data_IF_243444514256
#
_entry.id   IF_243444514256
#
_cell.length_a   1.000
_cell.length_b   1.000
_cell.length_c   1.000
_cell.angle_alpha   90.00
_cell.angle_beta   90.00
_cell.angle_gamma   90.00
#
_symmetry.space_group_name_H-M   'P 1'
#
loop_
_entity.id
_entity.type
_entity.pdbx_description
1 polymer ?
#
# COMPACT_ATOMS: atom_id res chain seq x y z
N UNK A 1 -57.79 36.56 -24.93
CA UNK A 1 -56.53 36.39 -26.19
C UNK A 1 -55.65 36.57 -25.24
N UNK A 2 -55.13 35.04 -25.19
CA UNK A 2 -54.24 34.75 -24.33
C UNK A 2 -52.78 34.44 -24.54
N UNK A 3 -52.12 34.78 -23.31
CA UNK A 3 -50.68 34.45 -23.19
C UNK A 3 -49.52 34.87 -24.54
N UNK A 4 -48.74 35.59 -24.03
CA UNK A 4 -47.13 35.49 -24.66
C UNK A 4 -46.25 34.30 -23.86
N UNK A 5 -45.57 33.32 -24.54
CA UNK A 5 -44.97 32.70 -24.10
C UNK A 5 -43.60 32.85 -24.95
N UNK A 6 -42.58 33.13 -24.14
CA UNK A 6 -41.05 33.61 -24.71
C UNK A 6 -40.25 32.03 -24.32
N UNK A 7 -40.28 31.75 -25.33
CA UNK A 7 -39.04 29.99 -25.06
C UNK A 7 -37.48 30.77 -25.10
N UNK A 8 -37.32 30.77 -23.74
CA UNK A 8 -35.93 30.63 -23.59
C UNK A 8 -34.76 29.60 -23.60
N UNK A 9 -34.30 30.23 -24.51
CA UNK A 9 -33.24 28.73 -24.93
C UNK A 9 -32.31 28.91 -23.88
N UNK A 10 -32.06 28.09 -22.74
CA UNK A 10 -30.86 27.69 -22.20
C UNK A 10 -30.09 26.70 -22.61
N UNK A 11 -28.76 26.80 -23.19
CA UNK A 11 -27.51 26.16 -23.22
C UNK A 11 -27.25 25.68 -22.13
N UNK A 12 -27.55 24.93 -21.72
CA UNK A 12 -26.44 23.72 -20.48
C UNK A 12 -25.13 23.85 -20.83
N UNK A 13 -24.30 24.86 -21.18
CA UNK A 13 -22.88 24.78 -20.90
C UNK A 13 -22.49 23.82 -19.65
N UNK A 14 -22.13 22.76 -19.83
CA UNK A 14 -21.44 21.57 -18.67
C UNK A 14 -20.02 22.41 -18.59
N UNK A 15 -20.57 23.57 -17.43
CA UNK A 15 -19.17 23.84 -16.47
C UNK A 15 -18.11 22.52 -15.89
N UNK A 16 -17.15 23.30 -16.70
CA UNK A 16 -15.64 22.04 -16.14
C UNK A 16 -15.87 21.62 -14.66
N UNK A 17 -15.71 21.18 -13.96
CA UNK A 17 -15.91 20.31 -13.17
C UNK A 17 -14.09 20.95 -12.64
N UNK A 18 -14.42 22.56 -11.74
CA UNK A 18 -13.38 22.46 -11.17
C UNK A 18 -13.07 22.35 -9.81
N UNK A 19 -13.27 20.78 -9.25
CA UNK A 19 -12.48 20.56 -8.45
C UNK A 19 -10.73 20.56 -8.43
N UNK A 20 -9.98 22.19 -7.77
CA UNK A 20 -9.15 22.27 -7.60
C UNK A 20 -8.88 22.64 -6.56
N UNK A 21 -8.65 20.96 -5.77
CA UNK A 21 -7.64 21.03 -4.97
C UNK A 21 -6.54 20.58 -5.76
N UNK A 22 -5.28 20.90 -4.95
CA UNK A 22 -3.95 20.24 -5.81
C UNK A 22 -3.65 19.39 -6.00
N UNK A 23 -4.54 18.32 -6.58
CA UNK A 23 -3.79 16.72 -7.35
C UNK A 23 -2.61 17.59 -7.85
N UNK A 24 -1.14 16.52 -7.02
CA UNK A 24 0.20 16.27 -7.73
C UNK A 24 -0.32 15.31 -8.72
N UNK A 25 -0.16 15.68 -10.37
CA UNK A 25 -0.33 14.42 -11.26
C UNK A 25 0.04 13.44 -10.97
N UNK A 26 -0.81 12.29 -10.63
CA UNK A 26 -0.82 10.95 -10.45
C UNK A 26 -0.53 10.15 -11.38
N UNK A 27 0.88 9.62 -11.90
CA UNK A 27 0.68 8.75 -13.11
C UNK A 27 -0.51 7.66 -12.99
N UNK A 28 -0.40 7.53 -14.21
CA UNK A 28 -1.65 6.18 -14.33
C UNK A 28 -1.23 4.82 -13.77
N UNK A 29 -2.04 4.27 -12.69
CA UNK A 29 -2.19 3.12 -12.35
C UNK A 29 -1.94 1.53 -13.39
N UNK A 30 -3.22 2.05 -14.27
CA UNK A 30 -3.66 1.21 -15.05
C UNK A 30 -3.41 1.87 -16.68
N UNK A 31 -2.94 1.35 -17.63
CA UNK A 31 -3.07 1.88 -18.89
C UNK A 31 -4.18 2.10 -19.89
N UNK A 32 -4.11 2.78 -20.80
CA UNK A 32 -5.32 2.98 -21.63
C UNK A 32 -6.02 1.52 -22.37
N UNK A 33 -5.43 0.22 -22.23
CA UNK A 33 -6.00 -0.72 -22.26
C UNK A 33 -6.59 -1.32 -20.85
N UNK A 34 -6.31 -0.88 -19.31
CA UNK A 34 -6.82 -1.28 -18.75
C UNK A 34 -5.78 -2.51 -18.06
N UNK A 35 -4.60 -2.62 -18.77
CA UNK A 35 -3.09 -3.35 -18.14
C UNK A 35 -2.49 -2.53 -17.10
N UNK A 36 -1.92 -3.11 -16.36
CA UNK A 36 -0.39 -2.66 -14.94
C UNK A 36 0.04 -1.80 -15.96
N UNK A 37 0.42 -0.41 -15.57
CA UNK A 37 1.12 0.67 -16.16
C UNK A 37 2.43 0.02 -15.78
N UNK A 38 3.79 0.37 -16.73
CA UNK A 38 5.22 0.12 -16.82
C UNK A 38 5.65 0.04 -15.37
N UNK A 39 5.22 1.71 -14.46
CA UNK A 39 5.24 2.07 -13.34
C UNK A 39 5.29 1.33 -12.48
N UNK A 40 3.53 1.12 -12.66
CA UNK A 40 3.12 0.38 -11.25
C UNK A 40 3.85 -1.01 -11.38
N UNK A 41 3.63 -1.81 -11.89
CA UNK A 41 4.65 -2.99 -12.05
C UNK A 41 6.00 -3.17 -11.62
N UNK A 42 6.52 -1.79 -11.98
CA UNK A 42 8.19 -1.65 -10.60
C UNK A 42 7.23 -1.85 -9.81
N UNK A 43 6.79 -1.09 -9.24
CA UNK A 43 6.65 -0.92 -7.96
C UNK A 43 6.05 -1.85 -7.02
N UNK A 44 5.00 -2.48 -7.90
CA UNK A 44 4.66 -3.85 -7.30
C UNK A 44 5.86 -4.56 -6.91
N UNK A 45 7.04 -4.83 -8.01
CA UNK A 45 7.62 -5.70 -7.91
C UNK A 45 8.70 -5.59 -6.36
N UNK A 46 9.12 -4.42 -6.23
CA UNK A 46 9.74 -3.54 -5.03
C UNK A 46 8.88 -4.26 -4.02
N UNK A 47 7.50 -3.73 -3.69
CA UNK A 47 6.60 -4.10 -2.70
C UNK A 47 7.09 -5.70 -2.27
N UNK A 48 6.50 -6.59 -3.47
CA UNK A 48 6.59 -8.00 -3.67
C UNK A 48 8.07 -8.54 -2.58
N UNK A 49 9.36 -7.90 -3.71
CA UNK A 49 10.45 -8.04 -2.73
C UNK A 49 10.90 -7.77 -1.49
N UNK A 50 9.86 -6.90 -1.20
CA UNK A 50 9.86 -6.33 0.64
C UNK A 50 9.14 -7.28 1.42
N UNK A 51 8.67 -8.00 1.03
CA UNK A 51 7.39 -9.14 2.01
C UNK A 51 8.01 -10.87 1.62
N UNK A 52 8.11 -11.03 0.27
CA UNK A 52 8.21 -12.36 -0.11
C UNK A 52 10.45 -13.04 -0.04
N UNK A 53 10.12 -13.70 1.32
CA UNK A 53 11.56 -14.27 1.70
C UNK A 53 12.21 -15.21 0.45
N UNK A 54 11.20 -15.58 -0.08
CA UNK A 54 11.52 -16.41 -1.43
C UNK A 54 12.33 -15.90 -2.64
N UNK A 55 11.83 -14.52 -2.42
CA UNK A 55 12.73 -13.72 -2.98
C UNK A 55 13.98 -13.12 -2.75
N UNK A 56 13.79 -12.65 -1.49
CA UNK A 56 14.84 -12.49 -0.77
C UNK A 56 15.96 -13.41 -0.81
N UNK A 57 15.57 -14.47 -0.65
CA UNK A 57 16.60 -15.54 -0.21
C UNK A 57 17.51 -16.33 -1.42
N UNK A 58 16.85 -15.69 -3.17
CA UNK A 58 17.89 -15.80 -4.03
C UNK A 58 18.43 -14.67 -4.42
N UNK A 59 18.60 -13.79 -3.63
CA UNK A 59 19.48 -12.18 -4.40
C UNK A 59 20.41 -12.21 -3.84
N UNK A 60 21.80 -12.71 -4.27
CA UNK A 60 23.06 -12.62 -3.81
C UNK A 60 23.62 -11.66 -2.62
N UNK A 61 23.65 -11.79 -1.43
CA UNK A 61 23.81 -10.77 -0.39
C UNK A 61 24.17 -9.38 -0.92
N UNK A 62 23.03 -8.62 -0.89
CA UNK A 62 23.31 -6.77 -1.35
C UNK A 62 22.15 -6.59 -0.88
N UNK A 63 21.62 -5.73 0.64
CA UNK A 63 21.11 -5.05 1.11
C UNK A 63 20.25 -4.21 0.58
N UNK A 64 18.63 -4.63 0.10
CA UNK A 64 17.33 -4.19 0.06
C UNK A 64 17.51 -2.33 0.76
N UNK A 65 18.90 -1.73 0.65
CA UNK A 65 19.46 -0.88 0.93
C UNK A 65 19.52 -0.06 0.12
N UNK A 66 18.17 0.85 -0.32
CA UNK A 66 18.48 2.36 -1.07
C UNK A 66 19.37 1.92 -2.01
N UNK A 67 19.00 1.78 -3.29
CA UNK A 67 19.61 2.06 -4.69
C UNK A 67 18.83 3.13 -5.14
N UNK A 68 19.29 4.48 -4.57
CA UNK A 68 19.49 5.74 -4.96
C UNK A 68 19.93 5.58 -6.65
N UNK A 69 19.24 4.80 -7.52
CA UNK A 69 19.24 4.93 -9.00
C UNK A 69 18.39 4.02 -9.72
N UNK A 70 18.11 4.00 -10.77
CA UNK A 70 17.39 3.88 -11.68
C UNK A 70 17.28 1.89 -12.02
N UNK A 71 18.15 1.21 -11.25
CA UNK A 71 18.06 -0.58 -11.11
C UNK A 71 16.23 -0.26 -11.11
N UNK A 72 15.98 -1.39 -12.22
CA UNK A 72 14.58 -1.80 -11.77
C UNK A 72 15.00 -3.11 -11.19
N UNK A 73 14.42 -3.63 -10.20
CA UNK A 73 14.37 -4.75 -9.54
C UNK A 73 14.00 -6.04 -10.56
N UNK A 74 14.32 -7.13 -10.71
CA UNK A 74 14.71 -8.21 -11.71
C UNK A 74 12.81 -8.64 -10.75
N UNK A 75 12.50 -8.78 -11.79
CA UNK A 75 10.90 -9.82 -12.25
C UNK A 75 11.36 -10.92 -11.26
N UNK A 76 10.11 -10.81 -10.25
CA UNK A 76 9.87 -12.19 -9.79
C UNK A 76 9.72 -13.29 -10.07
N UNK A 77 10.61 -15.08 -10.00
CA UNK A 77 10.05 -15.85 -10.85
C UNK A 77 9.09 -16.48 -10.56
N UNK A 78 8.68 -17.80 -10.99
CA UNK A 78 7.28 -18.37 -10.23
C UNK A 78 7.14 -19.27 -9.41
N UNK A 79 8.46 -19.51 -8.61
CA UNK A 79 8.98 -20.46 -7.71
C UNK A 79 9.30 -19.22 -6.25
N UNK A 80 8.63 -17.90 -6.56
CA UNK A 80 8.45 -16.55 -5.46
C UNK A 80 7.59 -16.30 -5.30
N UNK A 81 7.28 -16.58 -3.67
CA UNK A 81 5.52 -16.49 -3.86
C UNK A 81 5.79 -15.73 -2.45
N UNK A 82 4.22 -15.43 -1.99
CA UNK A 82 4.31 -14.53 -0.67
C UNK A 82 3.04 -15.75 -0.10
N UNK A 83 3.22 -16.19 0.70
CA UNK A 83 2.93 -17.11 2.23
C UNK A 83 1.99 -16.25 2.86
N UNK A 84 1.03 -17.17 3.30
CA UNK A 84 -0.16 -16.59 4.48
C UNK A 84 0.36 -15.87 5.07
N UNK A 85 1.11 -15.88 6.10
CA UNK A 85 2.18 -15.01 7.23
C UNK A 85 2.95 -14.09 6.48
N UNK A 86 3.40 -13.87 5.15
CA UNK A 86 3.78 -12.86 4.40
C UNK A 86 2.72 -11.85 4.01
N UNK A 87 1.71 -12.34 3.74
CA UNK A 87 0.37 -11.75 3.01
C UNK A 87 -0.09 -10.84 4.19
N UNK A 88 -0.06 -11.54 5.36
CA UNK A 88 -0.23 -10.76 7.05
C UNK A 88 0.42 -9.80 7.43
N UNK A 89 2.06 -9.98 6.93
CA UNK A 89 3.18 -8.54 7.24
C UNK A 89 3.00 -7.51 6.29
N UNK A 90 2.22 -8.23 5.02
CA UNK A 90 2.06 -6.66 4.05
C UNK A 90 -0.01 -6.21 4.01
N UNK A 91 -0.57 -6.79 4.81
CA UNK A 91 -1.73 -6.66 5.24
C UNK A 91 -1.43 -5.47 6.76
N UNK A 92 -0.76 -5.93 7.53
CA UNK A 92 -0.52 -4.86 8.81
C UNK A 92 0.29 -3.34 8.01
N UNK A 93 1.34 -3.85 7.28
CA UNK A 93 2.01 -2.50 6.41
C UNK A 93 1.08 -1.45 6.06
N UNK A 94 0.00 -1.97 5.32
CA UNK A 94 -1.13 -1.48 4.80
C UNK A 94 -2.40 -0.90 5.59
N UNK A 95 -3.08 -1.58 6.23
CA UNK A 95 -3.97 -2.04 6.76
C UNK A 95 -4.15 -1.80 8.47
N UNK A 96 -2.83 -1.92 8.78
CA UNK A 96 -2.30 -2.03 10.38
C UNK A 96 -3.08 -3.24 11.12
N UNK A 97 -3.95 -4.21 10.40
CA UNK A 97 -4.23 -5.38 11.08
C UNK A 97 -3.89 -6.73 9.75
N UNK A 98 -3.36 -7.77 10.42
CA UNK A 98 -3.34 -9.07 9.80
C UNK A 98 -4.79 -9.29 8.66
N UNK A 99 -4.39 -9.87 7.51
CA UNK A 99 -5.48 -10.31 6.61
C UNK A 99 -6.94 -11.10 6.94
N UNK A 100 -7.76 -11.22 6.88
CA UNK A 100 -8.97 -11.98 7.33
C UNK A 100 -8.50 -13.07 6.58
N UNK A 101 -8.89 -14.43 7.43
CA UNK A 101 -9.22 -15.74 6.71
C UNK A 101 -9.60 -15.48 5.48
N UNK A 102 -11.01 -15.18 5.30
CA UNK A 102 -11.90 -15.01 4.27
C UNK A 102 -11.06 -14.24 2.89
N UNK A 103 -9.92 -13.12 3.35
CA UNK A 103 -9.75 -13.04 2.18
C UNK A 103 -8.44 -13.94 1.35
N UNK A 104 -7.69 -14.33 2.40
CA UNK A 104 -7.07 -15.67 2.42
C UNK A 104 -7.17 -16.47 1.22
N UNK A 105 -8.91 -17.18 1.45
CA UNK A 105 -9.47 -17.80 1.13
C UNK A 105 -10.15 -17.19 -0.48
N UNK A 106 -10.18 -16.20 -0.62
CA UNK A 106 -10.82 -15.54 -1.79
C UNK A 106 -9.33 -15.59 -2.44
N UNK A 107 -8.13 -14.95 -1.94
CA UNK A 107 -6.84 -15.02 -2.90
C UNK A 107 -6.65 -16.44 -3.50
N UNK A 108 -6.71 -17.19 -2.75
CA UNK A 108 -6.59 -18.84 -3.10
C UNK A 108 -7.17 -19.35 -4.22
N UNK A 109 -8.36 -18.92 -4.10
CA UNK A 109 -9.52 -19.33 -4.60
C UNK A 109 -9.47 -18.84 -6.28
N UNK A 110 -9.33 -17.51 -6.52
CA UNK A 110 -9.00 -16.54 -7.39
C UNK A 110 -8.25 -15.75 -8.03
N UNK A 111 -7.22 -16.00 -7.19
CA UNK A 111 -5.69 -15.03 -7.76
C UNK A 111 -4.80 -16.79 -8.14
N UNK A 112 -3.59 -16.17 -8.87
CA UNK A 112 -2.65 -17.22 -9.38
C UNK A 112 -2.02 -17.41 -7.95
N UNK A 113 -1.80 -19.04 -7.32
CA UNK A 113 -1.12 -19.12 -6.23
C UNK A 113 -0.50 -20.38 -6.91
N UNK A 114 0.29 -20.84 -6.31
CA UNK A 114 0.96 -22.16 -6.30
C UNK A 114 0.83 -23.45 -5.74
N UNK A 115 1.15 -24.70 -6.24
CA UNK A 115 0.94 -25.68 -5.67
C UNK A 115 0.58 -25.54 -4.20
N UNK A 116 1.29 -24.99 -3.16
CA UNK A 116 0.78 -24.84 -1.52
C UNK A 116 -0.40 -23.76 -1.49
N UNK A 117 -0.63 -23.09 -2.45
CA UNK A 117 -1.53 -22.37 -2.28
C UNK A 117 -1.17 -20.69 -1.85
N UNK A 118 0.12 -20.18 -1.89
CA UNK A 118 0.74 -19.37 -1.19
C UNK A 118 0.64 -18.32 -3.16
N UNK A 119 0.52 -16.80 -2.58
CA UNK A 119 0.34 -16.25 -3.81
C UNK A 119 1.77 -16.14 -4.68
N UNK A 120 1.37 -16.09 -6.21
CA UNK A 120 2.35 -15.65 -6.83
C UNK A 120 2.71 -14.27 -7.10
N UNK A 121 3.78 -13.83 -7.60
CA UNK A 121 3.65 -12.50 -8.30
C UNK A 121 2.77 -12.11 -8.93
N UNK A 122 2.02 -12.98 -10.51
CA UNK A 122 1.41 -12.74 -10.81
C UNK A 122 -0.23 -12.76 -10.06
N UNK A 123 -0.28 -13.63 -9.49
CA UNK A 123 -1.43 -13.35 -8.57
C UNK A 123 -1.45 -12.23 -7.60
N UNK A 124 -0.49 -11.28 -7.32
CA UNK A 124 -0.13 -10.23 -6.55
C UNK A 124 -0.66 -9.28 -7.41
N UNK A 125 -0.16 -8.98 -8.65
CA UNK A 125 -0.46 -8.25 -9.97
C UNK A 125 -1.50 -8.08 -10.23
N UNK A 126 -2.58 -9.42 -10.41
CA UNK A 126 -3.84 -9.34 -10.54
C UNK A 126 -4.86 -8.99 -9.23
N UNK A 127 -4.10 -9.05 -8.00
CA UNK A 127 -4.97 -8.65 -6.84
C UNK A 127 -5.11 -7.17 -7.07
N UNK A 128 -3.30 -6.05 -7.49
CA UNK A 128 -3.29 -4.84 -7.67
C UNK A 128 -4.16 -4.24 -8.41
N UNK A 129 -4.38 -5.62 -10.06
CA UNK A 129 -5.20 -4.70 -10.59
C UNK A 129 -6.38 -4.83 -10.50
N UNK A 130 -7.26 -5.90 -10.25
CA UNK A 130 -8.92 -5.63 -9.66
C UNK A 130 -8.97 -4.62 -8.47
N UNK A 131 -7.92 -4.44 -7.71
CA UNK A 131 -8.31 -3.23 -6.42
C UNK A 131 -8.14 -2.00 -7.35
N UNK A 132 -7.52 -1.45 -8.38
CA UNK A 132 -7.31 -0.51 -9.03
C UNK A 132 -8.39 -0.39 -10.14
N UNK A 133 -8.67 -1.00 -10.87
CA UNK A 133 -9.92 -1.04 -11.70
C UNK A 133 -11.28 -0.51 -11.13
N UNK A 134 -11.27 -1.25 -9.77
CA UNK A 134 -12.86 -0.48 -8.57
C UNK A 134 -12.58 0.14 -7.68
N UNK A 135 -11.08 0.97 -7.47
CA UNK A 135 -11.02 1.17 -6.22
C UNK A 135 -9.43 2.07 -6.30
N UNK A 136 -9.22 2.91 -7.38
CA UNK A 136 -7.89 2.99 -6.93
C UNK A 136 -7.45 4.10 -6.20
N UNK A 137 -8.09 4.62 -5.39
CA UNK A 137 -7.81 5.64 -4.25
C UNK A 137 -7.19 4.83 -3.13
N UNK A 138 -8.14 3.61 -2.96
CA UNK A 138 -7.21 2.93 -2.25
C UNK A 138 -5.84 2.37 -2.34
N UNK A 139 -5.67 1.93 -3.71
CA UNK A 139 -4.24 1.37 -3.74
C UNK A 139 -3.30 2.61 -3.86
N UNK A 140 -3.75 4.13 -4.14
CA UNK A 140 -2.80 4.43 -3.72
C UNK A 140 -2.21 5.03 -2.87
N UNK A 141 -3.70 5.44 -1.50
CA UNK A 141 -3.17 5.11 -0.11
C UNK A 141 -2.57 4.03 0.54
N UNK A 142 -2.59 2.87 -0.08
CA UNK A 142 -1.31 1.30 0.03
C UNK A 142 -0.01 2.00 -0.39
N UNK A 143 0.02 2.21 -1.66
CA UNK A 143 1.35 2.99 -2.02
C UNK A 143 2.02 4.12 -1.54
N UNK A 144 1.53 5.41 -1.06
CA UNK A 144 2.02 5.80 -0.26
C UNK A 144 2.56 5.70 1.56
N UNK A 145 1.84 4.64 1.77
CA UNK A 145 2.07 3.80 3.09
C UNK A 145 3.28 2.71 3.12
N UNK A 146 3.35 2.45 2.06
CA UNK A 146 4.15 1.70 1.15
C UNK A 146 5.88 2.39 1.24
N UNK A 147 5.77 3.78 0.82
CA UNK A 147 6.72 4.75 1.11
C UNK A 147 6.91 5.35 -0.53
N UNK A 148 6.18 5.01 -1.31
CA UNK A 148 5.46 5.56 -2.57
C UNK A 148 5.00 6.89 -2.64
N UNK A 149 6.31 7.78 -3.80
CA UNK A 149 5.32 9.02 -4.00
C UNK A 149 4.15 9.31 -5.45
N UNK A 150 3.67 9.99 -5.54
CA UNK A 150 2.60 10.24 -6.64
C UNK A 150 3.00 9.99 -8.21
N UNK A 151 4.27 9.90 -8.21
CA UNK A 151 5.27 9.20 -9.36
C UNK A 151 5.53 7.93 -9.52
N UNK A 152 5.11 7.16 -8.64
CA UNK A 152 5.74 5.37 -8.20
C UNK A 152 6.83 5.77 -7.74
N UNK A 153 7.64 6.54 -7.39
CA UNK A 153 9.35 6.59 -7.15
C UNK A 153 9.11 6.28 -5.74
N UNK A 154 9.92 5.08 -5.71
CA UNK A 154 10.31 4.52 -3.68
C UNK A 154 10.94 5.72 -3.52
N UNK A 155 10.20 6.35 -2.17
CA UNK A 155 11.13 7.65 -1.38
C UNK A 155 10.94 7.13 -0.07
N UNK A 156 10.98 6.21 0.33
CA UNK A 156 11.49 5.12 1.50
C UNK A 156 10.48 5.62 2.55
N UNK A 157 10.54 4.97 3.79
CA UNK A 157 9.27 5.36 4.81
C UNK A 157 10.09 6.45 5.62
N UNK A 158 10.99 7.90 5.03
CA UNK A 158 11.52 8.70 6.10
C UNK A 158 11.02 10.62 4.87
N UNK A 159 9.96 10.18 4.42
CA UNK A 159 9.65 11.38 3.24
C UNK A 159 7.96 12.00 3.94
N UNK A 160 7.44 11.44 4.82
CA UNK A 160 6.22 12.16 4.96
C UNK A 160 6.14 12.45 6.32
N UNK A 161 7.28 12.23 7.66
CA UNK A 161 6.81 12.37 9.16
C UNK A 161 7.73 13.87 9.43
N UNK A 162 7.48 14.99 9.05
CA UNK A 162 7.99 16.09 8.83
C UNK A 162 6.59 17.10 8.65
N UNK A 163 5.85 17.17 9.51
CA UNK A 163 4.57 17.65 9.54
C UNK A 163 3.50 17.44 10.59
N UNK A 164 3.95 16.90 11.96
CA UNK A 164 3.13 17.70 12.75
C UNK A 164 3.77 17.05 14.15
N UNK A 165 4.27 18.13 14.47
CA UNK A 165 4.97 18.42 15.80
C UNK A 165 3.50 19.74 16.26
N UNK A 166 2.79 18.93 17.25
CA UNK A 166 2.48 20.41 18.04
C UNK A 166 2.02 19.83 19.26
N UNK A 167 2.66 19.18 20.33
CA UNK A 167 2.41 20.03 21.63
C UNK A 167 1.60 19.83 22.82
N UNK A 168 2.14 19.50 23.64
CA UNK A 168 1.56 19.87 25.29
C UNK A 168 0.97 18.34 25.58
N UNK A 169 1.12 18.25 26.85
CA UNK A 169 1.89 18.04 27.86
C UNK A 169 1.22 17.49 29.11
N UNK A 170 2.56 17.18 29.83
CA UNK A 170 2.47 16.82 31.60
C UNK A 170 2.36 15.56 31.87
N UNK A 171 3.69 14.41 31.72
CA UNK A 171 3.85 13.80 33.07
C UNK A 171 4.41 13.94 34.22
N UNK A 172 3.04 14.17 35.29
CA UNK A 172 3.73 14.93 36.59
C UNK A 172 4.53 13.42 37.32
N UNK A 173 5.22 12.89 38.05
CA UNK A 173 6.07 12.01 38.72
C UNK A 173 5.97 12.10 40.27
N UNK A 174 5.40 11.63 40.67
CA UNK A 174 5.18 10.84 41.99
C UNK A 174 3.93 9.35 42.17
N UNK A 175 4.46 8.65 43.33
CA UNK A 175 5.74 8.51 44.16
C UNK A 175 5.72 7.09 45.00
N UNK A 176 6.06 5.97 44.89
CA UNK A 176 6.33 5.25 45.93
C UNK A 176 5.11 3.82 45.57
N UNK A 177 5.17 2.99 45.87
CA UNK A 177 6.18 2.16 47.17
C UNK A 177 6.52 0.82 46.85
N UNK A 178 7.77 0.37 47.50
CA UNK A 178 7.93 -1.23 47.55
C UNK A 178 7.37 -1.71 48.38
N UNK A 179 6.52 -2.79 48.13
CA UNK A 179 5.87 -4.00 49.28
C UNK A 179 6.26 -5.30 48.83
N UNK A 180 7.62 -6.16 49.27
CA UNK A 180 7.62 -7.33 49.67
C UNK A 180 8.73 -8.03 49.97
N UNK A 181 8.54 -8.46 51.63
CA UNK A 181 10.19 -8.67 51.70
C UNK A 181 9.76 -10.11 52.62
N UNK A 182 11.08 -10.62 52.42
CA UNK A 182 11.40 -12.10 52.55
C UNK A 182 10.74 -13.45 52.33
N UNK A 183 11.52 -14.47 52.31
CA UNK A 183 12.43 -14.95 53.19
C UNK A 183 13.86 -15.21 52.91
N UNK A 184 14.74 -15.21 53.70
CA UNK A 184 16.15 -15.49 54.04
C UNK A 184 15.99 -17.31 54.33
N UNK A 185 16.60 -17.92 54.02
CA UNK A 185 17.07 -19.24 54.17
C UNK A 185 18.70 -18.79 55.07
N UNK A 186 18.16 -19.65 56.23
CA UNK A 186 19.37 -20.50 56.75
C UNK A 186 19.43 -21.77 58.24
N UNK A 187 19.85 -22.45 57.84
CA UNK A 187 20.34 -23.35 59.23
C UNK A 187 19.57 -23.68 60.50
#
# INVERSE_FOLDING_TARGET
MTSQEQIDKKEVRSGHDSSRASQVERVALLDDEGDLSPKFEVALIRIFARFSSSYKGKQPQGEATRTDGDEVPQRPGRDDVLTEAELDEFAKATNGEPLPQESKDEIREFLDTDDTGSLTFRGFCEMFHLQSDNEPEETWKDLVKLGFDHQLNYIGHNANASGSSDDGAGSDPTEKTAGSGSPKNEA
#
